data_IF_707220178667
#
_entry.id   IF_707220178667
#
_cell.length_a   1.000
_cell.length_b   1.000
_cell.length_c   1.000
_cell.angle_alpha   90.00
_cell.angle_beta   90.00
_cell.angle_gamma   90.00
#
_symmetry.space_group_name_H-M   'P 1'
#
loop_
_entity.id
_entity.type
_entity.pdbx_description
1 polymer ?
#
# COMPACT_ATOMS: atom_id res chain seq x y z
N UNK A 1 2.69 -8.52 12.58
CA UNK A 1 3.11 -7.44 10.99
C UNK A 1 4.28 -6.89 11.53
N UNK A 2 5.49 -6.69 11.30
CA UNK A 2 6.15 -5.24 11.57
C UNK A 2 5.69 -3.81 11.01
N UNK A 3 5.66 -2.64 11.37
CA UNK A 3 5.21 -1.69 10.88
C UNK A 3 6.36 -0.61 10.73
N UNK A 4 6.16 0.49 9.67
CA UNK A 4 7.26 1.65 9.74
C UNK A 4 7.59 2.25 10.59
N UNK A 5 6.59 1.67 12.04
CA UNK A 5 7.06 2.53 13.59
C UNK A 5 8.27 1.76 13.98
N UNK A 6 8.06 0.71 14.29
CA UNK A 6 8.80 -0.81 14.38
C UNK A 6 10.39 -0.57 13.57
N UNK A 7 10.61 -0.40 12.77
CA UNK A 7 11.40 -0.11 11.30
C UNK A 7 12.34 0.80 11.73
N UNK A 8 11.49 2.22 12.19
CA UNK A 8 12.67 3.91 12.59
C UNK A 8 12.69 3.39 14.36
N UNK A 9 12.24 2.40 15.04
CA UNK A 9 12.91 2.29 16.71
C UNK A 9 13.77 1.29 16.26
N UNK A 10 13.84 0.51 15.02
CA UNK A 10 15.50 -0.45 15.39
C UNK A 10 16.24 0.67 14.60
N UNK A 11 15.78 1.34 13.60
CA UNK A 11 16.88 2.27 13.60
C UNK A 11 17.26 3.12 14.25
N UNK A 12 16.85 3.47 15.61
CA UNK A 12 17.45 4.40 16.73
C UNK A 12 18.38 3.51 17.47
N UNK A 13 17.78 2.31 17.73
CA UNK A 13 18.73 1.49 18.40
C UNK A 13 19.96 1.13 17.56
N UNK A 14 19.80 0.53 16.08
CA UNK A 14 20.96 0.03 15.86
C UNK A 14 21.72 1.55 15.40
N UNK A 15 21.43 2.38 14.98
CA UNK A 15 22.33 4.02 14.96
C UNK A 15 22.95 4.22 16.58
N UNK A 16 22.25 3.86 17.85
CA UNK A 16 23.20 4.26 18.91
C UNK A 16 24.14 3.06 19.05
N UNK A 17 23.99 1.82 18.72
CA UNK A 17 24.99 0.79 18.61
C UNK A 17 26.16 1.12 17.31
N UNK A 18 26.03 1.29 16.03
CA UNK A 18 26.83 2.11 15.39
C UNK A 18 27.88 3.30 16.13
N UNK A 19 27.39 3.99 16.87
CA UNK A 19 27.93 5.34 17.48
C UNK A 19 28.81 4.82 18.09
N UNK A 20 28.58 3.62 19.55
CA UNK A 20 29.15 3.17 20.67
C UNK A 20 30.23 2.14 19.83
N UNK A 21 30.00 1.37 18.58
CA UNK A 21 30.86 0.77 18.14
C UNK A 21 31.98 1.88 17.58
N UNK A 22 31.52 2.43 17.16
CA UNK A 22 32.79 3.77 16.59
C UNK A 22 33.47 4.55 17.36
N UNK A 23 32.62 4.51 18.74
CA UNK A 23 33.65 5.10 19.97
C UNK A 23 34.15 4.01 20.25
N UNK A 24 34.66 2.77 20.22
CA UNK A 24 35.06 1.34 21.12
C UNK A 24 36.16 1.75 19.50
N UNK A 25 36.03 1.86 18.64
CA UNK A 25 37.16 1.65 17.36
C UNK A 25 38.13 2.72 17.38
N UNK A 26 37.98 3.49 18.04
CA UNK A 26 38.46 5.34 18.42
C UNK A 26 39.43 4.68 19.77
N UNK A 27 38.87 4.04 20.20
CA UNK A 27 39.63 3.87 21.55
C UNK A 27 40.46 3.02 21.19
N UNK A 28 40.37 1.91 20.36
CA UNK A 28 41.10 0.63 19.97
C UNK A 28 42.68 1.39 19.50
N UNK A 29 42.37 2.07 18.24
CA UNK A 29 43.26 3.10 17.61
C UNK A 29 44.03 3.70 19.22
N UNK A 30 43.31 4.41 19.73
CA UNK A 30 44.66 5.08 20.70
C UNK A 30 45.25 4.07 21.61
N UNK A 31 44.84 2.98 22.06
CA UNK A 31 45.04 1.98 23.07
C UNK A 31 45.81 0.84 22.42
N UNK A 32 46.03 1.08 21.10
CA UNK A 32 46.78 -0.19 19.91
C UNK A 32 46.15 -1.32 20.10
N UNK A 33 44.86 -1.56 20.71
CA UNK A 33 44.06 -2.98 20.55
C UNK A 33 44.57 -4.00 19.43
N UNK A 34 44.42 -5.27 19.06
CA UNK A 34 44.99 -6.35 18.26
C UNK A 34 43.96 -6.11 17.40
N UNK A 35 42.48 -6.15 18.75
CA UNK A 35 41.09 -6.25 17.46
C UNK A 35 40.72 -4.35 16.88
N UNK A 36 41.34 -3.74 16.75
CA UNK A 36 41.13 -2.12 16.33
C UNK A 36 40.53 -2.09 14.56
N UNK A 37 41.05 -2.97 13.96
CA UNK A 37 40.36 -3.07 12.69
C UNK A 37 39.05 -3.84 12.34
N UNK A 38 38.85 -5.30 13.44
CA UNK A 38 37.84 -5.69 13.45
C UNK A 38 36.69 -4.73 13.81
N UNK A 39 36.94 -3.70 14.99
CA UNK A 39 35.91 -2.56 15.42
C UNK A 39 35.53 -2.11 13.86
N UNK A 40 36.85 -1.35 12.89
CA UNK A 40 36.08 -0.64 12.02
C UNK A 40 35.07 -1.50 11.11
N UNK A 41 35.43 -2.46 10.78
CA UNK A 41 34.94 -3.17 10.00
C UNK A 41 33.37 -3.47 10.58
N UNK A 42 32.85 -3.88 11.44
CA UNK A 42 31.75 -3.96 12.59
C UNK A 42 30.96 -2.85 12.37
N UNK A 43 31.69 -1.43 12.78
CA UNK A 43 30.96 0.06 12.71
C UNK A 43 30.68 0.09 11.13
N UNK A 44 31.22 -0.25 10.49
CA UNK A 44 31.03 0.08 8.96
C UNK A 44 29.67 -1.04 8.49
N UNK A 45 29.64 -1.82 8.92
CA UNK A 45 28.77 -2.94 8.63
C UNK A 45 27.21 -2.73 9.68
N UNK A 46 27.70 -2.31 11.07
CA UNK A 46 26.29 -1.20 11.64
C UNK A 46 25.42 -0.37 10.60
N UNK A 47 26.66 0.62 10.13
CA UNK A 47 26.21 2.28 9.67
C UNK A 47 25.11 1.48 7.83
N UNK A 48 25.50 0.60 7.50
CA UNK A 48 24.83 0.11 6.23
C UNK A 48 23.56 -0.13 6.71
N UNK A 49 23.79 -1.20 7.87
CA UNK A 49 22.27 -1.49 8.57
C UNK A 49 21.56 -0.93 9.20
N UNK A 50 21.63 0.37 10.21
CA UNK A 50 21.14 1.04 9.95
C UNK A 50 20.60 1.70 8.51
N UNK A 51 21.36 2.32 7.80
CA UNK A 51 20.55 2.91 6.60
C UNK A 51 19.54 2.02 5.66
N UNK A 52 19.79 0.61 5.99
CA UNK A 52 19.19 -0.02 5.64
C UNK A 52 17.42 -0.17 6.37
N UNK A 53 17.63 -0.51 7.63
CA UNK A 53 16.76 -0.04 8.35
C UNK A 53 15.67 1.39 8.05
N UNK A 54 16.39 2.14 8.13
CA UNK A 54 16.04 3.81 7.59
C UNK A 54 14.64 3.79 6.67
N UNK A 55 15.64 2.93 5.95
CA UNK A 55 14.70 3.23 4.20
C UNK A 55 13.65 2.43 4.65
N UNK A 56 13.60 0.86 5.36
CA UNK A 56 12.46 0.34 5.44
C UNK A 56 11.15 0.77 6.07
N UNK A 57 11.78 1.97 7.01
CA UNK A 57 10.78 2.50 7.62
C UNK A 57 10.21 4.00 6.73
N UNK A 58 10.66 4.32 5.76
CA UNK A 58 10.01 5.41 4.55
C UNK A 58 9.12 4.89 4.27
N UNK A 59 9.21 3.44 3.58
CA UNK A 59 7.81 3.05 2.62
C UNK A 59 7.17 1.41 3.53
N UNK A 60 6.39 1.50 3.50
CA UNK A 60 5.14 0.49 4.21
C UNK A 60 5.35 -0.37 3.38
N UNK A 61 5.94 -1.51 4.04
CA UNK A 61 6.27 -2.44 3.35
C UNK A 61 4.74 -3.68 3.37
N UNK A 62 3.71 -3.36 4.76
CA UNK A 62 3.16 -3.86 4.53
C UNK A 62 1.52 -3.21 3.77
N UNK A 63 0.96 -3.65 2.97
CA UNK A 63 -0.75 -2.88 2.63
C UNK A 63 -1.45 -2.62 3.64
N UNK A 64 -2.04 -1.75 3.99
CA UNK A 64 -3.34 -1.50 4.95
C UNK A 64 -4.55 -2.70 4.53
N UNK A 65 -4.56 -3.34 5.71
CA UNK A 65 -6.33 -4.27 5.53
C UNK A 65 -6.81 -3.79 6.22
N UNK A 66 -8.05 -3.60 5.09
CA UNK A 66 -9.63 -2.93 5.29
C UNK A 66 -10.28 -4.23 5.88
N UNK A 67 -10.72 -3.91 7.29
CA UNK A 67 -11.58 -5.04 7.50
C UNK A 67 -13.22 -4.98 6.64
N UNK A 68 -13.61 -6.29 6.20
CA UNK A 68 -14.93 -6.78 5.10
C UNK A 68 -14.53 -6.46 3.98
N UNK A 69 -13.43 -6.17 3.59
CA UNK A 69 -12.70 -6.16 2.16
C UNK A 69 -12.59 -7.63 1.70
N UNK A 70 -13.26 -7.48 0.51
CA UNK A 70 -13.06 -8.81 -0.58
C UNK A 70 -12.22 -8.33 -1.78
N UNK A 71 -11.66 -10.27 -2.10
CA UNK A 71 -10.77 -9.72 -3.34
C UNK A 71 -11.33 -9.05 -4.93
N UNK A 72 -10.42 -8.74 -5.01
CA UNK A 72 -10.29 -7.98 -6.79
C UNK A 72 -9.50 -8.27 -7.55
N UNK A 73 -9.46 -8.09 -8.54
CA UNK A 73 -8.99 -7.99 -9.58
C UNK A 73 -8.87 -6.79 -10.30
N UNK A 74 -7.44 -6.44 -10.78
CA UNK A 74 -7.34 -4.85 -11.46
C UNK A 74 -7.19 -5.04 -12.83
N UNK A 75 -8.46 -4.78 -13.62
CA UNK A 75 -8.83 -5.24 -15.20
C UNK A 75 -8.55 -3.65 -15.93
N UNK A 76 -7.77 -2.84 -15.32
CA UNK A 76 -7.68 -1.54 -16.23
C UNK A 76 -7.10 -0.69 -15.14
N UNK A 77 -6.08 0.06 -15.74
CA UNK A 77 -5.43 1.12 -15.03
C UNK A 77 -4.52 2.25 -16.18
N UNK A 78 -5.25 3.21 -16.39
CA UNK A 78 -4.21 4.20 -17.55
C UNK A 78 -3.18 4.93 -16.45
N UNK A 79 -2.37 4.23 -15.60
CA UNK A 79 -1.41 4.96 -14.82
C UNK A 79 -1.24 6.20 -14.15
N UNK A 80 -2.49 7.23 -14.58
CA UNK A 80 -2.84 8.40 -14.05
C UNK A 80 -4.40 8.24 -13.48
N UNK A 81 -4.92 8.56 -13.73
CA UNK A 81 -6.34 9.44 -12.87
C UNK A 81 -7.36 8.42 -12.28
N UNK A 82 -7.45 7.01 -14.15
CA UNK A 82 -8.81 6.09 -13.64
C UNK A 82 -8.09 4.61 -13.37
N UNK A 83 -8.98 4.15 -13.01
CA UNK A 83 -8.60 1.99 -13.07
C UNK A 83 -10.22 1.88 -12.56
N UNK A 84 -10.03 0.18 -13.19
CA UNK A 84 -11.16 -0.33 -13.16
C UNK A 84 -10.92 -1.57 -12.31
N UNK A 85 -11.75 -1.75 -11.34
CA UNK A 85 -11.23 -3.49 -10.85
C UNK A 85 -12.41 -4.18 -11.15
N UNK A 86 -12.44 -5.37 -10.87
CA UNK A 86 -13.37 -6.69 -11.09
C UNK A 86 -13.55 -7.04 -9.88
N UNK A 87 -14.57 -7.58 -9.41
CA UNK A 87 -15.35 -7.94 -8.05
C UNK A 87 -16.27 -8.86 -8.19
N UNK A 88 -16.56 -10.29 -7.05
CA UNK A 88 -17.56 -11.26 -7.26
C UNK A 88 -18.67 -10.45 -7.25
N UNK A 89 -19.48 -11.22 -8.06
CA UNK A 89 -21.38 -10.75 -8.37
C UNK A 89 -21.93 -10.33 -6.62
N UNK A 90 -21.47 -11.50 -5.97
CA UNK A 90 -21.60 -11.91 -4.78
C UNK A 90 -21.64 -11.03 -3.58
N UNK A 91 -20.72 -10.09 -3.62
CA UNK A 91 -20.54 -9.15 -3.26
C UNK A 91 -21.71 -8.34 -2.52
N UNK A 92 -21.70 -7.92 -1.09
CA UNK A 92 -22.40 -6.77 -0.45
C UNK A 92 -22.24 -5.48 -0.60
N UNK A 93 -22.95 -4.62 -0.17
CA UNK A 93 -22.81 -3.07 -0.49
C UNK A 93 -21.90 -2.57 0.66
N UNK A 94 -21.40 -3.14 1.47
CA UNK A 94 -20.90 -2.97 3.04
C UNK A 94 -19.10 -3.65 2.51
N UNK A 95 -19.18 -4.73 2.05
CA UNK A 95 -18.55 -5.29 1.43
C UNK A 95 -17.78 -4.54 0.05
N UNK A 96 -17.95 -4.00 -0.64
CA UNK A 96 -18.14 -3.37 -1.41
C UNK A 96 -17.17 -2.03 -1.35
N UNK A 97 -17.97 -1.38 -0.33
CA UNK A 97 -17.48 0.00 0.08
C UNK A 97 -16.03 -0.30 0.86
N UNK A 98 -15.84 -1.32 1.74
CA UNK A 98 -14.53 -1.56 1.92
C UNK A 98 -13.74 -1.98 0.90
N UNK A 99 -14.13 -2.80 -0.46
CA UNK A 99 -13.43 -3.38 -0.92
C UNK A 99 -12.85 -2.06 -2.24
N UNK A 100 -13.32 -1.10 -2.61
CA UNK A 100 -12.92 -0.24 -3.27
C UNK A 100 -12.05 1.12 -2.41
N UNK A 101 -12.40 0.93 -0.64
CA UNK A 101 -11.52 1.87 0.04
C UNK A 101 -10.25 0.82 0.24
N UNK A 102 -10.18 -0.72 0.07
CA UNK A 102 -8.83 -1.20 0.33
C UNK A 102 -7.87 -0.92 -1.20
N UNK A 103 -9.07 -0.94 -2.74
CA UNK A 103 -8.46 -0.65 -4.01
C UNK A 103 -7.67 0.78 -4.03
N UNK A 104 -8.13 1.75 -3.61
CA UNK A 104 -7.95 3.04 -3.26
C UNK A 104 -6.68 3.14 -2.79
N UNK A 105 -6.29 2.61 -1.42
CA UNK A 105 -5.17 2.69 -0.99
C UNK A 105 -4.16 1.40 -1.67
N UNK A 106 -4.47 0.78 -2.13
CA UNK A 106 -3.16 0.01 -2.71
C UNK A 106 -2.81 0.11 -4.37
N UNK A 107 -3.60 1.11 -4.85
CA UNK A 107 -3.80 1.36 -6.05
C UNK A 107 -3.18 2.57 -6.11
N UNK A 108 -1.94 3.95 -4.89
CA UNK A 108 -2.22 5.26 -4.88
C UNK A 108 -0.77 5.14 -4.91
N UNK A 109 -0.24 5.96 -5.45
CA UNK A 109 1.08 6.04 -6.22
C UNK A 109 1.52 7.69 -6.35
N UNK A 110 2.72 7.91 -5.49
CA UNK A 110 3.50 8.96 -6.10
C UNK A 110 3.47 9.54 -7.26
N UNK A 111 3.78 8.88 -7.85
CA UNK A 111 3.79 8.60 -9.83
C UNK A 111 2.71 9.00 -10.36
N UNK A 112 1.61 8.63 -10.14
CA UNK A 112 0.30 8.98 -10.60
C UNK A 112 0.54 10.57 -10.87
N UNK A 113 0.16 10.81 -12.32
CA UNK A 113 -0.21 12.23 -12.19
C UNK A 113 -1.57 12.20 -12.72
N UNK A 114 -1.89 13.90 -12.34
CA UNK A 114 -3.30 14.41 -12.10
C UNK A 114 -3.41 14.78 -13.80
N UNK A 115 -4.22 15.07 -14.70
CA UNK A 115 -4.45 15.27 -16.07
C UNK A 115 -5.90 16.49 -15.52
N UNK A 116 -4.72 17.91 -16.81
CA UNK A 116 -5.91 18.79 -16.84
C UNK A 116 -6.40 19.82 -15.56
N UNK A 117 -5.55 19.85 -14.28
CA UNK A 117 -6.21 20.29 -12.67
C UNK A 117 -6.81 19.31 -12.14
N UNK A 118 -7.34 18.06 -12.99
CA UNK A 118 -7.85 16.84 -11.67
C UNK A 118 -6.91 16.40 -11.36
N UNK A 119 -6.60 16.58 -9.74
CA UNK A 119 -5.47 15.37 -9.25
C UNK A 119 -6.16 14.55 -8.40
N UNK A 120 -7.30 13.44 -8.89
CA UNK A 120 -7.99 12.69 -8.65
C UNK A 120 -7.86 10.92 -9.53
N UNK A 121 -7.93 9.99 -8.24
CA UNK A 121 -7.90 8.79 -8.70
C UNK A 121 -9.78 8.48 -8.42
N UNK A 122 -10.27 8.19 -10.09
CA UNK A 122 -11.72 7.64 -9.78
C UNK A 122 -11.37 6.07 -10.08
N UNK A 123 -11.29 5.33 -8.98
CA UNK A 123 -11.72 3.90 -9.09
C UNK A 123 -13.14 3.25 -9.62
N UNK A 124 -13.29 2.36 -10.51
CA UNK A 124 -14.44 1.89 -10.71
C UNK A 124 -14.71 0.29 -10.47
N UNK A 125 -15.69 -0.08 -9.45
CA UNK A 125 -16.06 -1.73 -9.32
C UNK A 125 -16.86 -2.14 -10.52
N UNK A 126 -16.26 -3.39 -11.00
CA UNK A 126 -17.27 -3.95 -12.00
C UNK A 126 -17.60 -5.29 -11.56
N UNK A 127 -18.41 -5.69 -11.68
CA UNK A 127 -19.08 -7.57 -12.01
C UNK A 127 -19.04 -7.58 -13.46
N UNK A 128 -19.21 -9.13 -13.80
CA UNK A 128 -19.60 -9.67 -15.09
C UNK A 128 -20.70 -10.34 -14.82
N UNK A 129 -22.13 -10.27 -16.26
CA UNK A 129 -23.06 -10.88 -15.49
C UNK A 129 -23.14 -11.54 -17.39
N UNK A 130 -23.67 -12.66 -16.54
CA UNK A 130 -23.88 -13.58 -18.35
C UNK A 130 -25.81 -13.63 -18.49
N UNK A 131 -26.09 -12.63 -18.83
CA UNK A 131 -27.65 -12.59 -18.98
C UNK A 131 -28.16 -13.85 -20.23
N UNK A 132 -27.57 -14.45 -21.13
CA UNK A 132 -27.28 -15.04 -21.78
C UNK A 132 -26.00 -16.02 -22.24
N UNK A 133 -26.26 -17.25 -22.75
CA UNK A 133 -25.31 -17.80 -23.08
C UNK A 133 -24.10 -17.64 -24.27
N UNK A 134 -23.04 -17.45 -23.57
CA UNK A 134 -21.98 -16.54 -24.34
C UNK A 134 -21.79 -15.09 -24.88
N UNK A 135 -22.87 -14.20 -23.59
CA UNK A 135 -22.96 -12.91 -23.66
C UNK A 135 -22.51 -12.69 -22.31
N UNK A 136 -21.40 -11.69 -22.32
CA UNK A 136 -20.97 -11.67 -20.92
C UNK A 136 -21.06 -9.72 -21.15
N UNK A 137 -21.93 -9.07 -19.77
CA UNK A 137 -22.02 -7.75 -19.73
C UNK A 137 -21.45 -6.83 -18.68
N UNK A 138 -20.34 -5.92 -18.64
CA UNK A 138 -20.16 -5.64 -17.53
C UNK A 138 -21.11 -4.54 -16.93
N UNK A 139 -21.60 -4.88 -15.29
CA UNK A 139 -22.40 -4.13 -14.64
C UNK A 139 -21.21 -2.99 -13.85
N UNK A 140 -21.15 -2.07 -13.37
CA UNK A 140 -20.63 -0.80 -12.49
C UNK A 140 -21.70 -0.96 -11.49
N UNK A 141 -20.99 -1.50 -10.39
CA UNK A 141 -21.82 -1.58 -8.79
C UNK A 141 -21.48 -0.33 -8.00
N UNK A 142 -20.13 0.25 -8.44
CA UNK A 142 -19.84 1.89 -7.51
C UNK A 142 -18.85 2.19 -7.80
N UNK A 143 -17.85 3.29 -7.21
CA UNK A 143 -16.67 3.81 -7.65
C UNK A 143 -16.18 4.63 -6.51
N UNK A 144 -15.09 4.45 -6.25
CA UNK A 144 -14.98 5.80 -5.06
C UNK A 144 -13.15 6.63 -5.91
N UNK A 145 -13.37 7.66 -5.66
CA UNK A 145 -12.90 8.97 -5.87
C UNK A 145 -11.49 9.32 -4.63
N UNK A 146 -10.64 9.16 -5.16
CA UNK A 146 -9.55 9.98 -4.14
C UNK A 146 -8.81 10.67 -4.45
N UNK A 147 -8.21 11.84 -3.71
CA UNK A 147 -7.18 12.65 -3.85
C UNK A 147 -5.73 11.93 -4.29
N UNK A 148 -4.97 12.22 -4.93
CA UNK A 148 -3.87 12.01 -5.48
C UNK A 148 -2.78 12.78 -4.95
N UNK A 149 -3.04 13.99 -3.93
CA UNK A 149 -1.88 14.86 -3.48
C UNK A 149 -1.07 14.28 -2.60
N UNK A 150 -2.00 13.46 -1.15
CA UNK A 150 -2.40 12.97 -0.25
C UNK A 150 -2.20 11.54 -0.28
N UNK A 151 -1.35 10.72 0.71
CA UNK A 151 -1.38 9.41 0.73
C UNK A 151 -2.30 8.97 1.80
N UNK A 152 -2.85 9.68 2.57
CA UNK A 152 -3.97 9.21 4.11
C UNK A 152 -4.60 10.67 3.36
N UNK A 153 -5.57 10.14 2.47
CA UNK A 153 -6.79 11.07 2.02
C UNK A 153 -8.14 10.55 3.10
N UNK A 154 -8.58 10.75 3.81
CA UNK A 154 -9.79 11.00 4.54
C UNK A 154 -10.66 11.15 4.37
N UNK A 155 -11.04 11.79 2.91
CA UNK A 155 -12.26 12.70 2.38
C UNK A 155 -12.74 11.80 1.29
N UNK A 156 -12.18 10.61 1.09
CA UNK A 156 -12.44 9.70 0.32
C UNK A 156 -13.88 9.87 -0.55
N UNK A 157 -14.74 10.02 -1.74
CA UNK A 157 -15.87 10.04 -1.77
C UNK A 157 -16.19 8.74 -2.48
N UNK A 158 -17.26 7.98 -1.89
CA UNK A 158 -17.98 6.60 -2.30
C UNK A 158 -18.54 6.84 -2.82
N UNK A 159 -19.34 6.46 -4.35
CA UNK A 159 -20.28 6.38 -4.73
C UNK A 159 -20.61 4.50 -5.05
N UNK A 160 -22.00 4.31 -4.27
CA UNK A 160 -22.30 2.93 -4.24
C UNK A 160 -23.50 3.17 -5.65
N UNK A 161 -24.09 1.89 -6.93
CA UNK A 161 -25.18 2.03 -7.44
C UNK A 161 -25.92 0.92 -6.87
N UNK A 162 -26.64 0.89 -5.86
CA UNK A 162 -27.38 0.14 -5.36
C UNK A 162 -28.82 -0.43 -6.44
N UNK A 163 -29.25 0.53 -6.94
CA UNK A 163 -29.90 0.27 -8.53
C UNK A 163 -29.57 -0.98 -8.70
N UNK A 164 -28.30 -0.71 -9.32
CA UNK A 164 -27.61 -1.99 -10.08
C UNK A 164 -27.18 -3.54 -8.82
N UNK A 165 -27.85 -3.14 -8.00
CA UNK A 165 -27.84 -4.63 -7.50
C UNK A 165 -28.81 -5.38 -7.37
N UNK A 166 -29.45 -4.72 -7.61
CA UNK A 166 -31.18 -5.66 -8.05
C UNK A 166 -30.51 -6.60 -9.60
N UNK A 167 -29.94 -6.37 -10.66
CA UNK A 167 -29.64 -6.76 -11.92
C UNK A 167 -28.48 -8.03 -11.29
N UNK A 168 -27.99 -8.00 -9.97
CA UNK A 168 -26.88 -9.29 -10.15
C UNK A 168 -28.00 -10.46 -9.89
N UNK A 169 -27.33 -11.38 -10.42
CA UNK A 169 -27.29 -12.67 -9.96
C UNK A 169 -27.89 -13.60 -8.53
N UNK A 170 -29.08 -13.85 -8.25
CA UNK A 170 -29.35 -14.11 -7.56
C UNK A 170 -28.15 -15.56 -7.05
N UNK A 171 -27.80 -15.59 -5.21
CA UNK A 171 -26.55 -16.85 -4.89
C UNK A 171 -27.12 -18.13 -5.43
N UNK A 172 -26.83 -18.90 -6.65
CA UNK A 172 -27.38 -20.31 -6.45
C UNK A 172 -26.97 -20.91 -4.90
N UNK A 173 -27.86 -21.29 -4.55
CA UNK A 173 -27.61 -21.72 -3.19
C UNK A 173 -27.21 -23.31 -3.23
#
# INVERSE_FOLDING_TARGET
>A
MFSTADFLQYTQWSGIATLVFAALAILAFIFKWGIRFRLVGTTGFMLVLTGGLFALSLVPLSRTVIPGAGKYTLVYDNGSTQAVISINPEISPSALEATLRQAASNLYSYGRLGKQGDNSLTIRARTLVHPEPGVSVPLYLGQIKRNLASREDVNMSVEIYQDKFAQLPKPTA
#
